data_IF_735964800387
#
_entry.id   IF_735964800387
#
_cell.length_a   1.000
_cell.length_b   1.000
_cell.length_c   1.000
_cell.angle_alpha   90.00
_cell.angle_beta   90.00
_cell.angle_gamma   90.00
#
_symmetry.space_group_name_H-M   'P 1'
#
loop_
_entity.id
_entity.type
_entity.pdbx_description
1 polymer ?
#
# COMPACT_ATOMS: atom_id res chain seq x y z
N UNK A 1 -6.41 19.83 -32.01
CA UNK A 1 -7.43 19.52 -31.11
C UNK A 1 -5.70 18.33 -30.04
N UNK A 2 -5.87 19.07 -29.10
CA UNK A 2 -4.68 18.30 -28.02
C UNK A 2 -5.22 17.57 -27.87
N UNK A 3 -4.90 15.79 -27.22
CA UNK A 3 -5.22 14.83 -26.80
C UNK A 3 -4.58 15.00 -25.59
N UNK A 4 -4.93 14.23 -24.00
CA UNK A 4 -4.29 13.87 -23.15
C UNK A 4 -4.40 12.16 -22.57
N UNK A 5 -3.86 11.29 -21.98
CA UNK A 5 -4.01 10.35 -21.61
C UNK A 5 -3.68 10.41 -20.16
N UNK A 6 -4.35 9.86 -19.04
CA UNK A 6 -4.17 9.61 -17.64
C UNK A 6 -4.22 8.09 -17.76
N UNK A 7 -2.97 7.93 -17.15
CA UNK A 7 -2.80 6.73 -16.57
C UNK A 7 -3.11 6.42 -14.75
N UNK A 8 -4.06 5.37 -14.11
CA UNK A 8 -3.63 4.52 -13.37
C UNK A 8 -2.41 4.64 -12.80
N UNK A 9 -1.64 4.15 -11.61
CA UNK A 9 -0.43 4.00 -11.65
C UNK A 9 -0.30 2.30 -10.87
N UNK A 10 -1.23 1.92 -10.61
CA UNK A 10 -2.14 0.36 -9.92
C UNK A 10 -2.24 -0.28 -10.85
N UNK A 11 -1.70 -1.48 -11.72
CA UNK A 11 -2.29 -2.02 -12.72
C UNK A 11 -2.20 -1.91 -13.94
N UNK A 12 -1.73 -0.40 -14.26
CA UNK A 12 -1.77 -0.24 -15.69
C UNK A 12 0.22 0.39 -15.90
N UNK A 13 0.12 1.19 -15.15
CA UNK A 13 1.83 1.13 -15.00
C UNK A 13 2.93 0.63 -14.81
N UNK A 14 2.47 0.26 -13.41
CA UNK A 14 2.51 -1.09 -12.82
C UNK A 14 1.98 -2.00 -12.51
N UNK A 15 2.78 -3.76 -12.87
CA UNK A 15 2.65 -4.92 -11.82
C UNK A 15 2.82 -4.82 -10.40
N UNK A 16 1.68 -4.36 -10.25
CA UNK A 16 1.36 -4.84 -8.68
C UNK A 16 1.58 -6.63 -8.15
N UNK A 17 2.03 -6.70 -6.70
CA UNK A 17 2.56 -7.79 -6.08
C UNK A 17 1.77 -7.53 -4.81
N UNK A 18 1.41 -8.25 -4.28
CA UNK A 18 0.60 -8.26 -2.74
C UNK A 18 0.54 -9.10 -1.43
N UNK A 19 0.80 -9.19 -0.47
CA UNK A 19 0.73 -10.13 0.51
C UNK A 19 0.20 -9.82 1.46
N UNK A 20 -0.83 -10.30 2.42
CA UNK A 20 -1.35 -10.10 3.20
C UNK A 20 -0.77 -11.08 4.08
N UNK A 21 -0.65 -10.99 5.71
CA UNK A 21 -0.85 -12.05 6.51
C UNK A 21 -2.28 -11.68 7.25
N UNK A 22 -3.31 -12.94 7.74
CA UNK A 22 -4.25 -12.67 8.64
C UNK A 22 -3.08 -12.82 10.24
N UNK A 23 -3.51 -11.61 10.98
CA UNK A 23 -2.66 -11.80 12.11
C UNK A 23 -3.56 -12.63 13.22
N UNK A 24 -5.03 -13.19 13.12
CA UNK A 24 -5.09 -14.24 13.79
C UNK A 24 -4.50 -15.48 13.87
N UNK A 25 -4.22 -15.79 12.09
CA UNK A 25 -4.02 -17.10 12.05
C UNK A 25 -2.21 -17.70 11.25
N UNK A 26 -1.94 -16.19 11.39
CA UNK A 26 -0.42 -16.14 10.91
C UNK A 26 -0.65 -16.21 9.24
N UNK A 27 -1.66 -17.11 8.86
CA UNK A 27 -1.20 -17.12 7.39
C UNK A 27 -0.90 -16.56 6.36
N UNK A 28 -0.67 -16.40 5.79
CA UNK A 28 -0.06 -15.84 4.05
C UNK A 28 -0.96 -16.18 2.90
N UNK A 29 -1.66 -14.29 2.49
CA UNK A 29 -2.83 -14.49 1.11
C UNK A 29 -1.63 -14.13 0.22
N UNK A 30 -1.33 -14.53 -1.02
CA UNK A 30 -0.55 -14.31 -1.75
C UNK A 30 -1.55 -13.86 -2.94
N UNK A 31 -0.73 -12.61 -3.65
CA UNK A 31 -1.53 -11.95 -4.57
C UNK A 31 -2.85 -11.37 -4.43
N UNK A 32 -2.75 -10.85 -3.07
CA UNK A 32 -4.51 -10.02 -2.78
C UNK A 32 -4.70 -9.10 -3.48
N UNK A 33 -6.23 -9.01 -3.87
CA UNK A 33 -6.69 -8.16 -4.40
C UNK A 33 -7.42 -7.49 -2.93
N UNK A 34 -6.60 -6.14 -2.57
CA UNK A 34 -6.59 -5.42 -1.39
C UNK A 34 -8.73 -4.81 -0.96
N UNK A 35 -8.94 -4.61 -2.35
CA UNK A 35 -10.60 -4.58 -2.40
C UNK A 35 -11.53 -5.34 -2.03
N UNK A 36 -11.18 -6.27 -2.18
CA UNK A 36 -11.88 -7.66 -1.90
C UNK A 36 -11.62 -8.32 -0.31
N UNK A 37 -10.65 -7.81 -0.14
CA UNK A 37 -10.38 -8.11 1.75
C UNK A 37 -11.27 -6.70 2.37
N UNK A 38 -11.50 -5.96 2.00
CA UNK A 38 -11.87 -4.71 2.19
C UNK A 38 -13.62 -4.57 2.45
N UNK A 39 -13.62 -5.63 1.10
CA UNK A 39 -15.09 -5.25 0.44
C UNK A 39 -16.20 -6.56 1.62
N UNK A 40 -15.45 -7.33 2.46
CA UNK A 40 -16.22 -8.37 2.45
C UNK A 40 -17.18 -7.82 3.86
N UNK A 41 -17.12 -6.90 4.42
CA UNK A 41 -17.52 -6.00 5.80
C UNK A 41 -17.37 -4.76 5.64
N UNK A 42 -18.83 -4.20 5.92
CA UNK A 42 -19.22 -2.32 5.61
C UNK A 42 -18.49 -1.66 6.44
N UNK A 43 -17.58 -2.00 7.23
CA UNK A 43 -16.79 -1.44 8.17
C UNK A 43 -15.44 -1.40 8.35
N UNK A 44 -14.55 -2.22 6.99
CA UNK A 44 -13.29 -2.52 7.13
C UNK A 44 -12.93 -1.35 6.41
N UNK A 45 -11.58 -1.19 6.52
CA UNK A 45 -10.37 0.11 5.82
C UNK A 45 -9.45 -0.37 5.80
N UNK A 46 -8.47 -0.40 4.59
CA UNK A 46 -6.97 -0.40 4.02
C UNK A 46 -6.65 0.89 4.78
N UNK A 47 -5.67 0.88 5.23
CA UNK A 47 -5.14 2.35 6.05
C UNK A 47 -3.95 1.93 5.70
N UNK A 48 -3.25 2.78 5.03
CA UNK A 48 -1.48 3.17 4.21
C UNK A 48 -0.61 3.90 5.19
N UNK A 49 0.36 3.05 5.77
CA UNK A 49 1.35 4.44 6.58
C UNK A 49 2.17 4.90 5.66
N UNK A 50 1.96 5.94 5.72
CA UNK A 50 3.20 7.23 4.73
C UNK A 50 4.56 6.79 5.50
N UNK A 51 5.39 5.84 5.47
CA UNK A 51 6.29 5.75 5.83
C UNK A 51 7.74 4.94 4.71
N UNK A 52 8.67 5.61 4.71
CA UNK A 52 9.55 4.94 3.85
C UNK A 52 9.91 3.33 4.29
N UNK A 53 9.72 2.21 3.47
CA UNK A 53 9.42 1.01 3.73
C UNK A 53 11.03 0.54 4.41
N UNK A 54 11.81 1.36 4.18
CA UNK A 54 13.91 0.99 4.35
C UNK A 54 13.58 1.24 5.97
N UNK A 55 12.63 2.17 6.76
CA UNK A 55 13.13 2.13 8.11
C UNK A 55 12.66 1.54 8.85
N UNK A 56 11.48 0.30 8.31
CA UNK A 56 10.66 -0.78 9.09
C UNK A 56 11.54 -1.99 9.28
N UNK A 57 12.56 -2.22 8.22
CA UNK A 57 13.46 -3.45 8.20
C UNK A 57 14.29 -3.05 9.19
N UNK A 58 14.64 -1.84 9.89
CA UNK A 58 15.38 -1.49 11.00
C UNK A 58 15.01 -1.50 11.79
N UNK A 59 13.64 -1.26 12.58
CA UNK A 59 13.00 -1.38 14.11
C UNK A 59 12.65 -2.84 14.01
N UNK A 60 12.91 -2.89 15.81
CA UNK A 60 13.12 -4.05 16.56
C UNK A 60 11.50 -5.25 16.15
N UNK A 61 11.86 -6.12 15.95
CA UNK A 61 10.35 -7.27 15.50
C UNK A 61 9.61 -6.92 16.66
N UNK A 62 9.61 -6.74 17.84
CA UNK A 62 8.68 -7.02 18.61
C UNK A 62 8.40 -5.47 19.26
N UNK A 63 8.07 -4.75 18.02
CA UNK A 63 8.41 -3.26 18.46
C UNK A 63 6.73 -3.12 18.11
N UNK A 64 5.68 -2.74 18.65
CA UNK A 64 4.41 -2.64 18.38
C UNK A 64 4.25 -1.36 17.04
N UNK A 65 3.52 -2.03 16.28
CA UNK A 65 2.96 -0.66 15.24
C UNK A 65 2.31 0.36 15.85
N UNK A 66 1.30 0.55 16.44
CA UNK A 66 0.88 1.66 17.29
C UNK A 66 2.24 2.53 17.93
N UNK A 67 2.66 2.28 18.70
CA UNK A 67 3.86 2.69 19.14
C UNK A 67 5.28 3.45 18.45
N UNK A 68 5.13 2.45 17.33
CA UNK A 68 6.08 2.85 16.03
C UNK A 68 4.96 4.38 15.59
N UNK A 69 4.35 4.03 15.41
CA UNK A 69 3.51 5.52 14.85
C UNK A 69 3.91 6.37 15.22
N UNK A 70 2.92 6.20 16.68
CA UNK A 70 3.24 7.21 17.45
C UNK A 70 4.58 7.86 17.86
N UNK A 71 5.61 7.12 18.21
CA UNK A 71 7.38 7.86 18.34
C UNK A 71 7.64 8.41 17.11
N UNK A 72 7.32 8.31 15.94
CA UNK A 72 7.78 8.52 14.97
C UNK A 72 6.71 9.43 13.90
N UNK A 73 5.46 9.88 14.57
CA UNK A 73 4.95 10.72 14.01
C UNK A 73 3.95 10.39 12.19
N UNK A 74 3.73 8.47 12.49
CA UNK A 74 3.79 8.64 10.96
C UNK A 74 2.02 8.82 10.99
N UNK A 75 2.42 9.62 9.37
CA UNK A 75 0.93 9.59 9.11
C UNK A 75 0.36 8.67 8.51
N UNK A 76 -1.18 8.25 8.72
CA UNK A 76 -1.76 6.86 8.00
C UNK A 76 -3.18 7.43 7.57
N UNK A 77 -3.17 7.06 6.31
CA UNK A 77 -4.73 7.48 5.35
C UNK A 77 -5.25 6.10 4.82
N UNK A 78 -6.77 6.43 5.19
CA UNK A 78 -7.48 5.54 4.36
C UNK A 78 -7.51 5.70 2.80
N UNK A 79 -6.91 4.91 2.48
CA UNK A 79 -6.95 4.09 1.36
C UNK A 79 -7.83 3.96 0.20
N UNK A 80 -9.06 2.51 0.78
CA UNK A 80 -10.10 2.21 0.47
C UNK A 80 -10.84 1.62 1.52
N UNK A 81 -12.03 2.27 1.84
CA UNK A 81 -13.14 1.48 2.35
C UNK A 81 -14.43 1.15 1.71
N UNK A 82 -15.25 0.23 2.24
CA UNK A 82 -16.55 0.34 1.55
C UNK A 82 -17.81 0.82 2.05
N UNK A 83 -17.75 1.82 3.21
CA UNK A 83 -18.56 2.64 3.88
C UNK A 83 -17.76 3.79 4.24
N UNK A 84 -18.08 4.98 4.54
CA UNK A 84 -17.54 6.26 5.21
C UNK A 84 -16.98 5.93 6.50
N UNK A 85 -15.66 5.71 6.52
CA UNK A 85 -15.08 5.97 7.61
C UNK A 85 -14.23 6.88 8.15
N UNK A 86 -14.52 7.38 9.52
CA UNK A 86 -13.77 8.37 10.00
C UNK A 86 -12.50 8.58 10.23
N UNK A 87 -11.64 8.97 9.56
CA UNK A 87 -10.11 8.66 9.71
C UNK A 87 -9.89 8.97 11.44
N UNK A 88 -10.40 9.64 12.07
CA UNK A 88 -10.47 9.71 13.64
C UNK A 88 -11.07 8.05 14.38
N UNK A 89 -11.22 7.73 13.91
CA UNK A 89 -12.02 6.05 14.51
C UNK A 89 -11.13 4.88 14.09
N UNK A 90 -10.71 5.34 12.58
CA UNK A 90 -9.89 4.05 12.59
C UNK A 90 -7.86 4.80 13.56
N UNK A 91 -7.84 5.83 13.25
CA UNK A 91 -6.62 5.86 14.03
C UNK A 91 -7.20 5.75 15.82
N UNK A 92 -7.74 6.35 16.41
CA UNK A 92 -8.18 5.14 17.82
C UNK A 92 -8.11 3.71 18.03
N UNK A 93 -8.68 2.93 16.74
CA UNK A 93 -8.29 1.08 17.36
C UNK A 93 -7.32 1.16 16.71
N UNK A 94 -6.10 2.06 15.75
CA UNK A 94 -4.97 1.78 15.31
C UNK A 94 -3.63 1.71 17.22
N UNK A 95 -4.52 3.23 17.17
CA UNK A 95 -3.27 3.73 18.34
C UNK A 95 -3.51 2.75 20.13
N UNK A 96 -4.90 2.12 19.97
CA UNK A 96 -5.21 1.16 21.12
C UNK A 96 -4.46 -0.26 21.09
N UNK A 97 -4.38 -0.91 19.97
CA UNK A 97 -4.12 -1.98 19.34
C UNK A 97 -2.84 -2.25 19.82
N UNK A 98 -2.83 -3.81 20.39
CA UNK A 98 -1.16 -3.79 20.85
C UNK A 98 -1.07 -5.32 20.67
N UNK A 99 -1.99 -6.06 19.78
CA UNK A 99 -1.52 -7.28 18.99
C UNK A 99 -0.47 -7.49 17.95
N UNK A 100 -0.50 -6.33 17.22
CA UNK A 100 -0.06 -6.07 15.83
C UNK A 100 1.81 -5.67 15.98
N UNK A 101 2.94 -6.51 15.46
CA UNK A 101 4.13 -6.20 15.99
C UNK A 101 4.93 -5.95 14.37
N UNK A 102 5.84 -5.25 14.68
CA UNK A 102 6.75 -4.83 13.47
C UNK A 102 7.34 -5.82 12.60
N UNK A 103 7.15 -7.14 13.25
CA UNK A 103 7.94 -8.60 12.89
C UNK A 103 6.28 -8.69 11.55
N UNK A 104 5.57 -8.36 11.59
CA UNK A 104 4.16 -8.75 11.00
C UNK A 104 4.33 -8.29 9.54
N UNK A 105 4.86 -6.60 9.74
CA UNK A 105 4.96 -5.89 8.55
C UNK A 105 6.17 -6.36 7.95
N UNK A 106 7.42 -6.84 8.54
CA UNK A 106 8.88 -7.13 7.88
C UNK A 106 8.47 -8.48 7.14
N UNK A 107 8.01 -9.31 7.84
CA UNK A 107 7.36 -10.87 7.21
C UNK A 107 6.91 -10.55 5.98
N UNK A 108 5.49 -9.53 6.17
CA UNK A 108 4.58 -9.53 4.41
C UNK A 108 5.95 -8.93 3.55
N UNK A 109 6.55 -7.54 3.93
CA UNK A 109 7.45 -7.35 2.97
C UNK A 109 8.79 -7.99 2.34
N UNK A 110 9.17 -9.17 3.48
CA UNK A 110 9.75 -10.49 3.21
C UNK A 110 9.78 -11.10 1.97
N UNK A 111 8.26 -11.34 2.03
CA UNK A 111 7.25 -12.36 1.07
C UNK A 111 6.75 -11.72 -0.23
N UNK A 112 6.89 -10.46 -0.65
CA UNK A 112 6.46 -9.31 -1.42
C UNK A 112 8.37 -9.35 -2.37
N UNK A 113 9.25 -9.60 -1.45
CA UNK A 113 10.75 -9.17 -2.06
C UNK A 113 11.02 -10.86 -2.79
N UNK A 114 10.88 -11.63 -2.13
CA UNK A 114 10.85 -12.99 -2.53
C UNK A 114 10.41 -13.20 -3.81
N UNK A 115 8.80 -12.81 -4.38
CA UNK A 115 8.46 -12.98 -5.55
C UNK A 115 8.57 -11.96 -6.47
N UNK A 116 8.72 -10.54 -6.22
CA UNK A 116 8.61 -9.46 -6.88
C UNK A 116 10.18 -8.99 -7.20
N UNK A 117 11.08 -9.79 -8.14
CA UNK A 117 12.18 -8.67 -8.13
C UNK A 117 11.93 -7.45 -9.09
N UNK A 118 13.15 -6.20 -8.99
CA UNK A 118 13.33 -5.16 -9.14
C UNK A 118 11.70 -4.24 -8.80
N UNK A 119 11.42 -4.25 -7.79
CA UNK A 119 10.35 -3.43 -6.91
C UNK A 119 10.73 -2.17 -6.78
N UNK A 120 9.90 -1.35 -7.56
CA UNK A 120 10.51 -0.21 -7.84
C UNK A 120 9.51 0.82 -6.81
N UNK A 121 8.14 0.20 -6.20
CA UNK A 121 7.28 0.45 -5.52
C UNK A 121 6.88 -0.51 -4.44
N UNK A 122 7.70 0.18 -2.87
CA UNK A 122 6.78 -0.53 -1.61
C UNK A 122 6.00 0.12 -0.63
N UNK A 123 4.83 -0.39 -0.29
CA UNK A 123 4.00 -0.02 0.27
C UNK A 123 3.46 -0.77 1.64
N UNK A 124 3.18 -0.59 2.63
CA UNK A 124 2.70 -1.40 3.69
C UNK A 124 1.59 -0.62 4.22
N UNK A 125 0.55 -1.74 4.93
CA UNK A 125 -0.78 -0.94 5.71
C UNK A 125 -1.20 -2.06 6.62
N UNK A 126 -2.35 -1.68 7.24
CA UNK A 126 -2.96 -2.28 7.55
C UNK A 126 -4.62 -2.61 7.06
N UNK A 127 -4.92 -3.53 7.44
CA UNK A 127 -6.49 -3.95 6.89
C UNK A 127 -7.39 -3.90 8.48
N UNK A 128 -7.92 -2.80 8.86
CA UNK A 128 -8.66 -2.66 10.02
C UNK A 128 -10.06 -2.96 9.86
N UNK A 129 -10.63 -3.79 11.26
CA UNK A 129 -12.50 -3.81 11.15
C UNK A 129 -12.74 -3.20 11.85
N UNK A 130 -13.71 -1.76 12.42
CA UNK A 130 -14.27 -0.95 12.87
C UNK A 130 -15.34 -2.16 13.93
N UNK A 131 -16.07 -3.20 12.98
CA UNK A 131 -17.27 -3.76 13.68
C UNK A 131 -16.66 -4.80 14.74
N UNK A 132 -15.37 -4.85 14.95
CA UNK A 132 -14.33 -5.87 15.88
C UNK A 132 -13.48 -5.31 16.92
N UNK A 133 -13.16 -4.47 16.20
CA UNK A 133 -11.95 -3.06 17.13
C UNK A 133 -10.79 -3.96 16.86
N UNK A 134 -10.78 -4.72 15.75
CA UNK A 134 -9.57 -5.84 15.48
C UNK A 134 -8.70 -5.27 14.02
N UNK A 135 -7.20 -5.27 13.76
CA UNK A 135 -6.79 -5.67 12.57
C UNK A 135 -6.48 -6.94 12.19
N UNK A 136 -7.63 -7.06 11.55
CA UNK A 136 -7.53 -8.73 11.03
C UNK A 136 -6.32 -9.25 9.72
N UNK A 137 -5.79 -7.87 9.37
CA UNK A 137 -5.07 -8.17 7.73
C UNK A 137 -3.36 -6.90 8.43
N UNK A 138 -2.13 -7.49 8.30
CA UNK A 138 -1.28 -6.59 7.66
C UNK A 138 -0.84 -6.99 6.55
N UNK A 139 -0.43 -5.65 5.46
CA UNK A 139 -0.64 -5.85 3.95
C UNK A 139 0.86 -5.31 3.64
N UNK A 140 1.61 -5.88 2.80
CA UNK A 140 2.14 -5.06 1.20
C UNK A 140 2.54 -5.15 0.14
N UNK A 141 2.49 -4.25 -0.42
CA UNK A 141 2.48 -4.06 -1.74
C UNK A 141 3.62 -3.78 -2.35
N UNK A 142 4.26 -4.66 -3.46
CA UNK A 142 5.37 -4.46 -4.53
C UNK A 142 4.94 -4.24 -5.66
N UNK A 143 5.60 -2.99 -6.16
CA UNK A 143 5.14 -2.45 -7.49
C UNK A 143 6.29 -2.39 -8.76
N UNK A 144 5.98 -3.49 -9.35
CA UNK A 144 7.34 -3.28 -10.64
C UNK A 144 6.58 -2.16 -12.04
N UNK A 145 7.54 -1.81 -12.81
CA UNK A 145 7.06 -1.12 -13.85
C UNK A 145 6.82 -2.05 -15.25
N UNK A 146 5.66 -2.45 -15.53
CA UNK A 146 5.37 -3.02 -16.71
C UNK A 146 6.65 -3.03 -18.29
N UNK A 147 6.95 -4.08 -18.59
CA UNK A 147 8.42 -3.55 -19.09
C UNK A 147 7.94 -3.14 -20.92
N UNK A 148 6.79 -2.86 -20.73
CA UNK A 148 5.99 -2.06 -22.39
C UNK A 148 5.77 -0.35 -21.64
N UNK A 149 5.45 0.17 -20.93
CA UNK A 149 5.26 0.73 -19.56
C UNK A 149 6.41 2.07 -20.98
N UNK A 150 7.58 2.00 -21.04
CA UNK A 150 8.78 3.12 -21.69
C UNK A 150 8.21 3.30 -23.02
N UNK A 151 7.83 2.00 -23.70
CA UNK A 151 7.43 2.45 -25.18
C UNK A 151 6.28 3.53 -25.21
N UNK A 152 5.17 2.49 -24.31
CA UNK A 152 3.85 3.51 -24.48
C UNK A 152 3.97 4.98 -24.11
N UNK A 153 4.53 5.07 -22.78
CA UNK A 153 4.80 6.70 -22.53
C UNK A 153 5.67 7.77 -23.77
N UNK A 154 7.00 6.88 -23.76
CA UNK A 154 7.56 7.14 -25.42
C UNK A 154 7.04 7.51 -26.86
N UNK A 155 6.13 6.16 -27.22
CA UNK A 155 5.00 6.77 -28.16
C UNK A 155 4.08 7.62 -28.10
N UNK A 156 3.65 8.12 -27.06
CA UNK A 156 2.43 9.13 -26.87
C UNK A 156 3.26 10.76 -26.56
N UNK A 157 4.57 10.59 -25.93
CA UNK A 157 5.02 11.71 -26.11
C UNK A 157 5.35 12.30 -27.71
N UNK A 158 6.03 11.11 -28.35
CA UNK A 158 6.35 11.08 -30.20
C UNK A 158 5.18 11.36 -30.71
N UNK A 159 3.89 11.08 -30.21
CA UNK A 159 2.87 11.93 -31.19
C UNK A 159 2.25 13.19 -30.86
N UNK A 160 2.73 13.90 -29.99
CA UNK A 160 2.42 15.45 -28.88
C UNK A 160 1.07 14.99 -27.99
N UNK A 161 0.89 13.92 -27.50
CA UNK A 161 -0.09 13.99 -26.86
C UNK A 161 0.09 14.16 -25.07
N UNK A 162 -0.21 14.50 -24.91
CA UNK A 162 -0.15 15.10 -23.04
C UNK A 162 -0.07 13.78 -22.29
N UNK A 163 0.32 13.48 -21.26
CA UNK A 163 0.65 12.32 -20.21
C UNK A 163 0.50 12.42 -19.04
N UNK A 164 -0.22 12.05 -18.28
CA UNK A 164 -0.37 12.36 -16.87
C UNK A 164 -0.65 11.25 -16.38
N UNK A 165 -0.25 10.81 -14.49
CA UNK A 165 -0.89 9.86 -13.60
C UNK A 165 -1.59 10.06 -12.44
N UNK A 166 -2.39 10.06 -12.47
CA UNK A 166 -3.24 9.70 -11.34
C UNK A 166 -3.30 8.55 -10.51
N UNK A 167 -2.72 8.53 -8.98
CA UNK A 167 -2.33 7.48 -8.24
C UNK A 167 -3.21 8.30 -6.69
N UNK A 168 -3.28 7.09 -6.25
CA UNK A 168 -4.08 7.20 -4.36
C UNK A 168 -2.67 7.35 -3.30
N UNK A 169 -1.31 6.62 -4.42
CA UNK A 169 -0.34 7.07 -3.91
C UNK A 169 0.25 8.21 -3.14
N UNK A 170 1.59 8.21 -2.17
CA UNK A 170 2.04 9.86 -2.21
C UNK A 170 2.73 10.59 -3.06
N UNK A 171 2.57 11.36 -3.36
CA UNK A 171 3.57 12.14 -3.89
C UNK A 171 4.99 11.98 -4.24
N UNK A 172 5.79 11.52 -3.59
CA UNK A 172 6.95 11.02 -3.12
C UNK A 172 7.00 9.40 -3.74
N UNK A 173 6.05 8.59 -3.97
CA UNK A 173 6.59 7.48 -4.69
C UNK A 173 6.00 7.92 -6.00
N UNK A 174 4.69 8.78 -6.36
CA UNK A 174 4.44 8.92 -7.35
C UNK A 174 5.36 10.25 -8.47
N UNK A 175 6.40 10.85 -7.94
CA UNK A 175 7.14 11.33 -8.04
C UNK A 175 8.17 10.85 -8.76
N UNK A 176 8.70 9.94 -8.08
CA UNK A 176 9.72 8.77 -8.52
C UNK A 176 8.90 8.06 -9.75
N UNK A 177 7.93 7.42 -9.56
CA UNK A 177 7.70 6.72 -10.89
C UNK A 177 7.52 8.12 -12.21
N UNK A 178 6.94 9.11 -11.80
CA UNK A 178 6.77 10.02 -13.23
C UNK A 178 7.93 10.40 -13.86
N UNK A 179 9.29 10.07 -13.10
CA UNK A 179 10.75 10.30 -13.86
C UNK A 179 11.65 9.24 -14.06
N UNK A 180 10.69 7.88 -13.92
CA UNK A 180 11.08 6.64 -14.40
C UNK A 180 10.56 5.69 -15.55
N UNK A 181 9.15 6.67 -16.01
CA UNK A 181 8.43 6.12 -17.17
C UNK A 181 8.27 6.54 -18.39
#
# INVERSE_FOLDING_TARGET
MKIAVVFDSAGTLLRMHRVAKDIKTGEFLDNVVSTELVGKKPYCALMVMQVDSTRLVSCPPDMKISDFIRKNGIDIEVACSRSRIEKTDALKLIENNTEVLMNDLQEVMAAVKKKCRDIFYMGVGLIIDLDTDSIPYVICTGGRVYPNTPNVIKTLNEMGVGIFIASGDSMRNLSVLAMNV
#
